data_IF_375727188478
#
_entry.id   IF_375727188478
#
_cell.length_a   1.000
_cell.length_b   1.000
_cell.length_c   1.000
_cell.angle_alpha   90.00
_cell.angle_beta   90.00
_cell.angle_gamma   90.00
#
_symmetry.space_group_name_H-M   'P 1'
#
loop_
_entity.id
_entity.type
_entity.pdbx_description
1 polymer ?
#
# COMPACT_ATOMS: atom_id res chain seq x y z
N UNK A 1 8.18 -0.79 -35.09
CA UNK A 1 6.27 -1.32 -35.35
C UNK A 1 6.55 -0.29 -34.16
N UNK A 2 5.76 0.46 -33.95
CA UNK A 2 4.78 1.39 -33.28
C UNK A 2 3.56 1.12 -32.44
N UNK A 3 3.52 1.61 -31.65
CA UNK A 3 1.97 0.96 -30.69
C UNK A 3 0.90 0.97 -30.96
N UNK A 4 0.80 2.48 -32.38
CA UNK A 4 -0.93 1.73 -32.94
C UNK A 4 -1.20 0.93 -33.84
N UNK A 5 0.64 0.02 -33.78
CA UNK A 5 0.21 -1.33 -34.92
C UNK A 5 -0.54 -2.60 -34.30
N UNK A 6 -1.06 -2.27 -32.72
CA UNK A 6 -1.39 -3.31 -31.81
C UNK A 6 -3.01 -2.55 -31.15
N UNK A 7 -2.43 -1.67 -30.82
CA UNK A 7 -3.59 -1.16 -30.16
C UNK A 7 -3.85 0.76 -31.07
N UNK A 8 -5.58 1.10 -31.25
CA UNK A 8 -6.14 2.26 -31.34
C UNK A 8 -5.67 3.04 -30.61
N UNK A 9 -4.55 3.50 -30.92
CA UNK A 9 -4.16 4.72 -29.82
C UNK A 9 -3.86 6.01 -31.57
N UNK A 10 -4.76 7.34 -30.88
CA UNK A 10 -4.57 8.84 -31.77
C UNK A 10 -3.18 9.00 -31.72
N UNK A 11 -1.97 9.23 -33.08
CA UNK A 11 -0.59 9.56 -33.17
C UNK A 11 -0.35 11.07 -32.03
N UNK A 12 -1.22 11.74 -31.80
CA UNK A 12 -1.28 12.88 -31.30
C UNK A 12 -0.90 12.36 -29.38
N UNK A 13 -1.87 11.51 -28.98
CA UNK A 13 -1.55 10.64 -27.91
C UNK A 13 -0.04 10.53 -27.64
N UNK A 14 0.35 9.49 -28.18
CA UNK A 14 1.64 9.08 -28.91
C UNK A 14 2.50 10.02 -28.71
N UNK A 15 2.37 11.12 -29.63
CA UNK A 15 3.30 12.31 -29.39
C UNK A 15 3.54 12.84 -28.18
N UNK A 16 2.22 12.97 -27.33
CA UNK A 16 2.29 13.77 -25.97
C UNK A 16 2.97 12.79 -25.31
N UNK A 17 2.67 11.63 -25.20
CA UNK A 17 2.95 10.53 -24.09
C UNK A 17 4.67 10.10 -24.12
N UNK A 18 5.08 10.39 -25.57
CA UNK A 18 6.58 10.83 -25.78
C UNK A 18 7.03 11.52 -24.92
N UNK A 19 6.78 12.85 -24.83
CA UNK A 19 7.17 14.13 -24.33
C UNK A 19 7.21 13.70 -22.98
N UNK A 20 5.95 13.08 -22.35
CA UNK A 20 5.84 12.88 -21.05
C UNK A 20 6.25 12.30 -20.30
N UNK A 21 6.67 11.37 -21.34
CA UNK A 21 8.05 10.59 -20.52
C UNK A 21 9.39 11.31 -20.46
N UNK A 22 10.01 11.62 -21.35
CA UNK A 22 11.14 12.62 -21.81
C UNK A 22 10.88 13.74 -20.35
N UNK A 23 9.94 14.51 -20.09
CA UNK A 23 9.72 15.23 -18.85
C UNK A 23 10.30 14.25 -17.78
N UNK A 24 9.53 12.99 -17.47
CA UNK A 24 9.84 12.13 -16.27
C UNK A 24 11.11 11.77 -16.07
N UNK A 25 11.98 12.08 -17.01
CA UNK A 25 13.61 10.93 -17.23
C UNK A 25 14.45 11.42 -15.85
N UNK A 26 14.09 12.52 -15.17
CA UNK A 26 14.59 12.83 -13.45
C UNK A 26 14.53 12.08 -12.89
N UNK A 27 12.98 11.95 -12.43
CA UNK A 27 12.44 11.53 -11.45
C UNK A 27 12.76 10.25 -11.66
N UNK A 28 12.44 9.31 -13.16
CA UNK A 28 12.84 7.99 -13.32
C UNK A 28 14.04 7.77 -12.34
N UNK A 29 15.17 8.29 -13.35
CA UNK A 29 16.59 8.59 -12.66
C UNK A 29 16.73 8.20 -10.98
N UNK A 30 16.07 8.92 -10.45
CA UNK A 30 15.79 8.83 -8.89
C UNK A 30 14.78 7.79 -8.87
N UNK A 31 13.94 7.33 -9.08
CA UNK A 31 13.42 6.33 -8.78
C UNK A 31 14.59 4.86 -9.24
N UNK A 32 15.25 4.37 -10.22
CA UNK A 32 15.97 3.77 -10.47
C UNK A 32 17.16 3.88 -9.16
N UNK A 33 17.29 4.80 -8.63
CA UNK A 33 18.50 4.94 -7.44
C UNK A 33 18.23 3.91 -6.68
N UNK A 34 16.84 4.59 -5.66
CA UNK A 34 15.92 3.81 -4.61
C UNK A 34 15.55 2.61 -5.26
N UNK A 35 15.47 1.64 -6.13
CA UNK A 35 14.91 0.78 -6.48
C UNK A 35 16.69 0.16 -5.91
N UNK A 36 17.81 0.15 -6.95
CA UNK A 36 19.09 -0.37 -6.21
C UNK A 36 19.59 -0.62 -5.47
N UNK A 37 19.31 0.29 -4.49
CA UNK A 37 19.48 0.66 -3.20
C UNK A 37 18.74 -0.80 -2.33
N UNK A 38 17.29 -0.70 -2.57
CA UNK A 38 16.43 -1.40 -1.66
C UNK A 38 16.75 -3.12 -2.31
N UNK A 39 16.65 -2.85 -3.98
CA UNK A 39 17.92 -4.49 -4.07
C UNK A 39 18.68 -5.48 -3.69
N UNK A 40 20.09 -4.05 -3.72
CA UNK A 40 20.90 -4.11 -2.72
C UNK A 40 20.86 -4.76 -1.23
N UNK A 41 19.55 -4.23 -0.32
CA UNK A 41 19.70 -4.43 0.73
C UNK A 41 18.75 -5.85 0.95
N UNK A 42 17.40 -6.21 0.03
CA UNK A 42 17.15 -7.26 -0.19
C UNK A 42 18.15 -8.56 -0.21
N UNK A 43 18.98 -8.25 -1.57
CA UNK A 43 20.01 -9.24 -1.93
C UNK A 43 21.03 -9.92 -0.64
N UNK A 44 21.37 -8.63 0.16
CA UNK A 44 22.25 -8.86 1.32
C UNK A 44 21.63 -9.85 2.72
N UNK A 45 20.54 -9.23 2.55
CA UNK A 45 19.64 -9.99 3.88
C UNK A 45 19.25 -11.53 3.37
N UNK A 46 19.16 -11.76 1.79
CA UNK A 46 18.81 -13.28 1.72
C UNK A 46 20.60 -13.67 1.90
N UNK A 47 21.46 -13.21 1.28
CA UNK A 47 22.85 -13.44 1.62
C UNK A 47 22.84 -14.26 2.96
N UNK A 48 23.12 -12.78 4.07
CA UNK A 48 23.23 -13.29 5.38
C UNK A 48 22.58 -14.10 5.86
N UNK A 49 21.26 -14.99 6.16
CA UNK A 49 20.29 -15.14 5.90
C UNK A 49 20.53 -16.66 5.41
N UNK A 50 21.55 -17.32 4.51
CA UNK A 50 21.35 -18.29 3.92
C UNK A 50 20.36 -18.80 3.35
N UNK A 51 19.27 -17.82 2.63
CA UNK A 51 18.48 -18.39 1.75
C UNK A 51 19.07 -19.47 0.79
N UNK A 52 18.18 -20.95 0.67
CA UNK A 52 18.64 -21.95 -0.06
C UNK A 52 17.06 -22.22 -0.23
N UNK A 53 17.58 -23.31 -1.32
CA UNK A 53 15.98 -24.23 -1.74
C UNK A 53 15.66 -24.83 -0.91
N UNK A 54 16.25 -25.05 0.77
CA UNK A 54 15.20 -25.69 1.48
C UNK A 54 14.62 -24.65 2.48
N UNK A 55 14.75 -23.43 1.98
CA UNK A 55 13.63 -22.67 2.54
C UNK A 55 12.08 -22.96 1.51
N UNK A 56 12.27 -23.36 0.46
CA UNK A 56 10.95 -23.84 -0.77
C UNK A 56 10.49 -24.74 -0.28
N UNK A 57 10.80 -25.65 0.52
CA UNK A 57 10.16 -26.98 1.56
C UNK A 57 8.33 -26.65 1.63
N UNK A 58 8.26 -27.86 1.83
CA UNK A 58 6.63 -27.53 1.83
C UNK A 58 6.01 -28.25 3.59
N UNK A 59 5.59 -27.70 4.44
CA UNK A 59 4.97 -28.06 5.74
C UNK A 59 3.38 -28.05 5.67
N UNK A 60 3.17 -29.07 6.27
CA UNK A 60 1.49 -29.24 6.34
C UNK A 60 1.14 -29.73 8.18
N UNK A 61 0.07 -29.89 8.44
CA UNK A 61 -0.75 -29.56 9.77
C UNK A 61 0.13 -28.92 10.66
N UNK A 62 0.38 -28.63 11.63
CA UNK A 62 1.19 -27.82 12.62
C UNK A 62 2.35 -27.12 11.95
N UNK A 63 3.28 -27.75 11.13
CA UNK A 63 4.78 -26.77 10.57
C UNK A 63 5.31 -26.58 11.81
N UNK A 64 5.61 -27.45 12.85
CA UNK A 64 6.38 -27.21 13.74
C UNK A 64 7.95 -27.18 12.82
N UNK A 65 8.87 -26.59 13.64
CA UNK A 65 10.02 -26.36 12.87
C UNK A 65 10.27 -25.99 11.46
N UNK A 66 9.45 -25.57 10.66
CA UNK A 66 9.38 -24.89 9.33
C UNK A 66 10.65 -23.83 9.16
N UNK A 67 12.04 -24.52 8.69
CA UNK A 67 12.93 -24.00 8.51
C UNK A 67 12.72 -22.63 7.49
N UNK A 68 11.55 -22.74 6.19
CA UNK A 68 11.80 -21.64 5.25
C UNK A 68 11.25 -20.37 6.20
N UNK A 69 9.71 -20.52 6.98
CA UNK A 69 9.39 -19.80 7.36
C UNK A 69 9.91 -19.13 8.21
N UNK A 70 11.18 -19.29 8.99
CA UNK A 70 11.64 -18.80 9.99
C UNK A 70 12.79 -17.80 9.43
N UNK A 71 13.42 -18.36 8.33
CA UNK A 71 14.63 -17.62 7.70
C UNK A 71 13.49 -16.43 6.64
N UNK A 72 12.32 -16.74 6.93
CA UNK A 72 11.72 -15.71 6.00
C UNK A 72 11.08 -14.64 6.87
N UNK A 73 10.70 -14.78 8.06
CA UNK A 73 10.57 -13.89 9.03
C UNK A 73 12.13 -12.88 9.17
N UNK A 74 13.38 -14.18 9.39
CA UNK A 74 15.10 -13.20 9.58
C UNK A 74 14.92 -12.00 8.31
N UNK A 75 14.83 -12.68 7.32
CA UNK A 75 15.27 -11.98 6.03
C UNK A 75 14.12 -10.63 5.91
N UNK A 76 12.99 -10.77 6.56
CA UNK A 76 12.07 -9.11 6.51
C UNK A 76 12.23 -8.38 7.47
N UNK A 77 12.82 -9.36 9.06
CA UNK A 77 13.18 -8.48 9.90
C UNK A 77 14.66 -7.28 9.35
N UNK A 78 15.14 -8.18 8.48
CA UNK A 78 16.65 -7.37 8.15
C UNK A 78 16.19 -6.50 6.98
N UNK A 79 15.03 -6.50 6.15
CA UNK A 79 14.85 -6.12 4.95
C UNK A 79 14.37 -4.64 5.32
N UNK A 80 13.49 -4.93 6.46
CA UNK A 80 12.78 -3.77 7.60
C UNK A 80 13.20 -2.91 8.09
N UNK A 81 14.46 -3.07 8.50
CA UNK A 81 15.35 -2.78 9.71
C UNK A 81 14.77 -3.10 11.16
N UNK A 82 14.11 -3.93 11.64
CA UNK A 82 13.34 -4.71 12.88
C UNK A 82 14.01 -5.39 13.50
N UNK A 83 13.52 -6.06 14.67
CA UNK A 83 13.79 -6.71 15.55
C UNK A 83 13.50 -7.98 15.48
N UNK A 84 11.91 -8.23 14.77
CA UNK A 84 11.77 -9.30 14.18
C UNK A 84 10.64 -8.95 13.26
N UNK A 85 10.28 -10.25 12.68
CA UNK A 85 8.94 -10.03 11.93
C UNK A 85 8.03 -11.29 11.79
N UNK A 86 6.52 -11.27 11.40
CA UNK A 86 5.58 -12.73 11.18
C UNK A 86 5.26 -12.31 10.12
N UNK A 87 5.76 -12.88 9.09
CA UNK A 87 5.17 -13.14 7.81
C UNK A 87 4.56 -14.20 7.12
N UNK A 88 2.80 -14.35 6.93
CA UNK A 88 2.31 -15.46 6.50
C UNK A 88 1.40 -15.36 6.10
N UNK A 89 0.89 -16.12 5.31
CA UNK A 89 0.09 -16.63 3.99
C UNK A 89 -1.01 -16.57 4.26
N UNK A 90 -1.42 -16.84 6.08
CA UNK A 90 -2.61 -16.95 6.14
C UNK A 90 -3.19 -15.63 6.85
N UNK A 91 -3.00 -14.64 6.75
CA UNK A 91 -3.28 -13.42 6.68
C UNK A 91 -4.37 -13.20 5.71
N UNK A 92 -4.86 -12.96 5.37
CA UNK A 92 -6.39 -12.97 4.85
C UNK A 92 -6.53 -11.88 3.91
N UNK A 93 -5.52 -10.63 4.68
CA UNK A 93 -5.80 -9.26 3.52
C UNK A 93 -4.99 -8.50 4.84
N UNK A 94 -4.32 -6.96 4.48
CA UNK A 94 -3.59 -5.99 5.09
C UNK A 94 -4.77 -5.93 6.36
N UNK A 95 -6.13 -5.64 6.19
CA UNK A 95 -6.84 -5.55 7.30
C UNK A 95 -6.53 -6.47 8.22
N UNK A 96 -6.70 -7.71 8.15
CA UNK A 96 -6.60 -8.74 8.78
C UNK A 96 -5.00 -8.53 9.72
N UNK A 97 -3.93 -8.20 8.99
CA UNK A 97 -2.96 -8.18 9.68
C UNK A 97 -2.66 -7.01 10.73
N UNK A 98 -3.72 -5.76 10.47
CA UNK A 98 -3.44 -4.74 11.04
C UNK A 98 -4.35 -5.12 12.49
N UNK A 99 -5.52 -5.76 12.15
CA UNK A 99 -6.36 -6.40 13.19
C UNK A 99 -6.10 -7.40 14.08
N UNK A 100 -4.81 -8.12 13.70
CA UNK A 100 -4.00 -8.86 14.33
C UNK A 100 -3.37 -8.21 15.71
N UNK A 101 -2.56 -7.23 15.00
CA UNK A 101 -1.58 -6.22 15.91
C UNK A 101 -2.63 -5.67 16.69
N UNK A 102 -3.88 -4.80 16.07
CA UNK A 102 -4.66 -3.88 17.32
C UNK A 102 -4.97 -4.87 18.50
N UNK A 103 -5.52 -6.36 17.85
CA UNK A 103 -6.36 -6.98 18.95
C UNK A 103 -4.27 -7.72 19.80
N UNK A 104 -3.76 -7.79 19.50
CA UNK A 104 -2.36 -8.45 20.00
C UNK A 104 -1.85 -7.16 20.98
N UNK A 105 -1.54 -6.56 20.21
CA UNK A 105 -1.48 -5.37 21.50
C UNK A 105 -2.61 -4.96 22.61
N UNK A 106 -3.76 -4.26 21.97
CA UNK A 106 -4.65 -4.01 22.87
C UNK A 106 -5.29 -4.54 23.81
N UNK A 107 -5.58 -4.17 24.78
CA UNK A 107 -6.60 -4.53 26.57
C UNK A 107 -7.23 -3.97 27.06
N UNK A 108 -8.35 -4.23 27.54
CA UNK A 108 -9.18 -3.25 27.50
C UNK A 108 -9.23 -2.59 28.60
N UNK A 109 -9.64 -1.56 28.35
CA UNK A 109 -8.77 0.29 29.10
C UNK A 109 -8.19 0.58 28.76
N UNK A 110 -7.17 0.13 27.32
CA UNK A 110 -6.10 1.12 26.73
C UNK A 110 -6.62 1.92 25.93
N UNK A 111 -5.96 2.80 25.60
CA UNK A 111 -6.32 3.89 23.98
C UNK A 111 -4.90 4.07 23.34
N UNK A 112 -6.00 3.83 22.05
CA UNK A 112 -5.49 4.38 20.76
C UNK A 112 -5.65 5.74 20.10
N UNK A 113 -4.46 6.44 19.54
CA UNK A 113 -4.86 7.61 19.04
C UNK A 113 -4.28 7.80 17.61
N UNK A 114 -5.24 7.42 16.85
CA UNK A 114 -5.24 7.95 15.06
C UNK A 114 -4.36 9.39 14.74
N UNK A 115 -3.01 9.33 14.96
CA UNK A 115 -2.79 10.34 14.85
C UNK A 115 -2.69 11.15 13.11
N UNK A 116 -2.80 10.64 12.18
CA UNK A 116 -2.83 10.68 10.59
C UNK A 116 -4.56 11.13 10.37
N UNK A 117 -5.07 11.18 11.13
CA UNK A 117 -6.62 11.43 10.70
C UNK A 117 -7.55 9.90 10.61
N UNK A 118 -8.78 9.96 10.30
CA UNK A 118 -9.88 8.75 10.45
C UNK A 118 -8.80 7.57 9.73
N UNK A 119 -8.63 6.14 10.15
CA UNK A 119 -8.30 4.90 9.41
C UNK A 119 -9.29 4.91 8.25
N UNK A 120 -8.17 4.00 7.31
CA UNK A 120 -8.92 3.40 6.50
C UNK A 120 -10.35 2.87 6.13
N UNK A 121 -11.25 2.77 5.61
CA UNK A 121 -12.32 2.38 5.41
C UNK A 121 -13.08 1.06 6.65
N UNK A 122 -11.54 0.34 5.99
CA UNK A 122 -11.92 -1.27 6.14
C UNK A 122 -11.95 -1.37 7.77
N UNK A 123 -11.05 -0.83 8.81
CA UNK A 123 -10.58 -0.53 9.86
C UNK A 123 -11.82 -0.08 11.14
N UNK A 124 -12.74 0.74 10.13
CA UNK A 124 -13.48 1.53 10.94
C UNK A 124 -14.73 0.53 11.84
N UNK A 125 -14.98 -0.43 10.94
CA UNK A 125 -16.19 -1.55 11.86
C UNK A 125 -14.94 -2.04 13.19
N UNK A 126 -13.41 -2.36 12.63
CA UNK A 126 -12.84 -3.47 13.56
C UNK A 126 -12.53 -2.12 15.12
N UNK A 127 -12.28 -1.15 14.57
CA UNK A 127 -11.97 -0.03 15.78
C UNK A 127 -13.29 0.36 16.05
N UNK A 128 -14.40 0.10 16.10
CA UNK A 128 -15.96 0.28 16.93
C UNK A 128 -16.26 1.61 16.65
N UNK A 129 -16.17 2.60 15.05
CA UNK A 129 -16.10 3.71 14.43
C UNK A 129 -17.36 3.48 13.75
N UNK A 130 -17.84 2.56 13.21
CA UNK A 130 -18.89 2.37 12.59
C UNK A 130 -19.39 1.06 12.49
N UNK A 131 -20.55 0.76 11.97
CA UNK A 131 -20.58 -1.52 12.36
C UNK A 131 -21.66 -1.06 13.86
N UNK A 132 -22.42 -2.74 14.02
CA UNK A 132 -23.60 -2.83 14.67
C UNK A 132 -22.38 -2.81 16.10
N UNK A 133 -23.53 -2.04 17.22
CA UNK A 133 -22.38 -2.50 18.52
C UNK A 133 -22.67 -4.12 19.02
N UNK A 134 -21.63 -4.74 19.65
CA UNK A 134 -21.81 -6.26 19.99
C UNK A 134 -21.02 -7.37 18.98
N UNK A 135 -20.57 -6.64 17.84
CA UNK A 135 -19.85 -7.28 16.77
C UNK A 135 -18.06 -7.52 17.04
N UNK A 136 -17.85 -7.64 18.04
CA UNK A 136 -16.57 -7.61 18.75
C UNK A 136 -15.55 -6.57 18.21
N UNK A 137 -15.76 -5.56 17.59
CA UNK A 137 -14.92 -4.36 17.32
C UNK A 137 -13.76 -4.13 18.86
N UNK A 138 -13.19 -3.35 18.63
CA UNK A 138 -12.26 -2.71 19.74
C UNK A 138 -12.86 -1.97 20.97
N UNK A 139 -14.16 -1.38 20.44
CA UNK A 139 -14.53 -0.60 21.56
C UNK A 139 -15.44 -2.05 22.44
N UNK A 140 -16.10 -2.48 21.83
CA UNK A 140 -16.85 -3.51 22.57
C UNK A 140 -16.00 -4.28 23.56
N UNK A 141 -14.64 -4.66 23.14
CA UNK A 141 -13.76 -5.28 24.56
C UNK A 141 -13.20 -4.03 25.41
N UNK A 142 -13.79 -2.64 25.72
CA UNK A 142 -13.16 -1.82 26.02
C UNK A 142 -11.87 -0.74 25.73
N UNK A 143 -12.28 -0.88 24.77
CA UNK A 143 -10.46 -0.20 24.30
C UNK A 143 -10.83 1.18 23.12
N UNK A 144 -10.38 2.30 24.21
CA UNK A 144 -10.58 3.40 23.80
C UNK A 144 -9.86 4.15 22.57
N UNK A 145 -10.24 5.44 21.71
CA UNK A 145 -9.70 5.86 20.87
C UNK A 145 -10.10 7.27 20.85
N UNK A 146 -9.37 7.59 20.51
CA UNK A 146 -8.74 9.08 20.16
C UNK A 146 -8.75 9.25 18.62
N UNK A 147 -9.22 10.09 17.71
CA UNK A 147 -8.67 10.59 16.20
C UNK A 147 -8.44 12.13 15.81
N UNK A 148 -6.84 12.41 15.75
CA UNK A 148 -6.60 13.80 15.57
C UNK A 148 -6.82 14.26 14.01
N UNK A 149 -7.53 15.13 14.01
CA UNK A 149 -7.39 15.53 12.20
C UNK A 149 -6.22 15.95 11.84
N UNK A 150 -6.14 15.52 10.93
CA UNK A 150 -5.15 16.53 9.68
C UNK A 150 -5.51 17.70 9.76
N UNK A 151 -4.40 18.89 9.43
CA UNK A 151 -4.31 20.43 9.01
C UNK A 151 -5.02 20.50 8.09
N UNK A 152 -5.82 21.61 7.77
CA UNK A 152 -6.43 21.89 6.26
C UNK A 152 -5.14 21.29 5.00
N UNK A 153 -4.00 21.36 5.14
CA UNK A 153 -2.82 20.99 4.23
C UNK A 153 -2.63 19.08 3.98
N UNK A 154 -3.48 18.66 4.59
CA UNK A 154 -3.68 17.37 4.39
C UNK A 154 -1.81 16.47 5.44
N UNK A 155 -1.54 17.40 6.28
CA UNK A 155 -0.51 16.74 7.37
C UNK A 155 -0.76 16.70 8.41
N UNK A 156 -0.44 15.61 9.14
CA UNK A 156 -0.39 15.58 10.57
C UNK A 156 -0.30 16.94 11.69
N UNK A 157 -1.35 17.01 12.37
CA UNK A 157 -0.88 18.08 13.57
C UNK A 157 -0.12 17.87 14.48
N UNK A 158 0.64 18.36 14.64
CA UNK A 158 1.96 18.15 15.12
C UNK A 158 1.47 18.34 16.97
N UNK A 159 1.10 19.83 16.76
CA UNK A 159 1.03 20.31 18.49
C UNK A 159 -0.49 19.64 18.72
N UNK A 160 -1.01 19.46 18.17
CA UNK A 160 -2.28 18.50 19.03
C UNK A 160 -2.28 17.46 18.99
N UNK A 161 -1.41 16.50 18.13
CA UNK A 161 -0.52 15.52 18.52
C UNK A 161 -0.05 15.21 19.95
N UNK A 162 1.03 16.25 19.97
CA UNK A 162 1.82 16.25 21.30
C UNK A 162 0.61 15.94 22.48
N UNK A 163 -0.23 16.94 22.38
CA UNK A 163 -1.13 17.25 23.40
C UNK A 163 -2.37 16.05 23.79
N UNK A 164 -2.49 15.35 23.23
CA UNK A 164 -3.40 14.54 22.91
C UNK A 164 -3.41 12.75 23.43
N UNK A 165 -2.20 12.64 23.73
CA UNK A 165 -1.29 11.43 24.25
C UNK A 165 -1.11 10.72 25.54
N UNK A 166 -1.68 11.64 25.86
CA UNK A 166 -1.89 11.66 27.29
C UNK A 166 -2.53 10.00 27.68
N UNK A 167 -2.59 9.18 28.62
CA UNK A 167 -2.82 7.62 28.63
C UNK A 167 -2.80 6.67 27.55
N UNK A 168 -2.52 7.28 26.12
CA UNK A 168 -2.28 6.55 25.14
C UNK A 168 -1.20 5.53 25.23
N UNK A 169 -1.61 4.36 25.05
CA UNK A 169 -0.43 3.11 24.63
C UNK A 169 -0.26 2.92 23.15
N UNK A 170 -1.12 3.51 22.46
CA UNK A 170 -0.45 3.03 20.65
C UNK A 170 -0.93 4.65 19.97
N UNK A 171 0.05 4.93 19.55
CA UNK A 171 0.04 6.07 18.61
C UNK A 171 -0.26 5.38 16.77
N UNK A 172 -1.25 5.49 16.25
CA UNK A 172 -1.54 4.44 14.79
C UNK A 172 -1.16 5.64 14.05
N UNK A 173 0.04 5.42 13.07
CA UNK A 173 0.02 6.10 11.80
C UNK A 173 -0.43 5.84 10.56
N UNK A 174 -1.38 6.23 9.69
CA UNK A 174 -1.83 5.59 8.41
C UNK A 174 -0.63 6.15 7.44
N UNK A 175 0.46 5.50 6.96
CA UNK A 175 1.07 6.39 5.86
C UNK A 175 0.78 6.83 4.30
N UNK A 176 -0.27 5.68 3.74
CA UNK A 176 -0.92 6.03 2.69
C UNK A 176 -2.09 6.94 2.74
N UNK A 177 -2.46 7.35 1.78
CA UNK A 177 -3.80 8.28 1.60
C UNK A 177 -5.23 8.12 1.78
N UNK A 178 -5.27 6.35 1.26
CA UNK A 178 -6.61 6.26 1.15
C UNK A 178 -7.79 7.10 -0.09
N UNK A 179 -8.92 7.24 0.01
CA UNK A 179 -9.37 7.77 -0.89
C UNK A 179 -9.19 9.22 -0.95
N UNK A 180 -8.30 9.84 0.35
CA UNK A 180 -7.78 10.86 0.39
C UNK A 180 -7.33 12.18 -0.79
N UNK A 181 -7.28 13.61 -1.20
CA UNK A 181 -6.86 14.29 -2.41
C UNK A 181 -4.86 14.86 -1.50
N UNK A 182 -4.95 14.08 -0.19
CA UNK A 182 -3.61 14.21 0.57
C UNK A 182 -2.46 13.80 -0.09
N UNK A 183 -1.08 13.73 -0.17
CA UNK A 183 -0.12 13.11 -0.74
C UNK A 183 -0.06 12.19 1.13
N UNK A 184 0.55 10.72 0.07
CA UNK A 184 0.90 10.04 1.18
C UNK A 184 1.79 10.51 2.17
N UNK A 185 2.26 10.03 3.46
CA UNK A 185 3.78 10.80 4.18
C UNK A 185 4.94 10.08 3.79
N UNK A 186 5.89 10.83 3.83
CA UNK A 186 7.06 10.66 2.87
C UNK A 186 7.93 9.89 4.30
N UNK A 187 9.09 8.90 4.73
CA UNK A 187 10.08 9.11 5.71
C UNK A 187 10.71 10.59 6.49
N UNK A 188 10.54 11.44 5.75
CA UNK A 188 10.92 12.66 6.27
C UNK A 188 9.88 12.84 7.06
N UNK A 189 8.49 13.19 6.86
CA UNK A 189 7.37 13.93 7.52
C UNK A 189 7.19 12.65 8.56
N UNK A 190 7.17 11.48 8.29
CA UNK A 190 7.27 10.66 9.73
C UNK A 190 8.27 10.80 10.81
N UNK A 191 9.28 10.78 10.04
CA UNK A 191 10.88 11.40 11.37
C UNK A 191 10.18 12.28 12.16
N UNK A 192 9.75 13.50 11.79
CA UNK A 192 9.09 14.68 12.76
C UNK A 192 7.69 14.18 13.21
N UNK A 193 6.91 13.17 12.72
CA UNK A 193 5.83 12.86 13.68
C UNK A 193 6.36 11.83 14.92
N UNK A 194 7.05 11.27 14.29
CA UNK A 194 7.32 10.03 15.67
C UNK A 194 8.66 10.57 16.48
N UNK A 195 9.38 11.83 16.21
CA UNK A 195 9.35 12.95 17.12
C UNK A 195 9.20 12.97 18.05
N UNK A 196 7.94 13.88 17.83
CA UNK A 196 6.89 14.51 18.77
C UNK A 196 6.25 13.56 19.77
N UNK A 197 5.78 12.58 18.75
CA UNK A 197 5.02 11.53 19.24
C UNK A 197 6.48 11.14 20.75
N UNK A 198 7.36 10.58 20.72
CA UNK A 198 8.32 9.96 21.35
C UNK A 198 8.30 10.88 22.50
N UNK A 199 8.28 12.34 22.08
CA UNK A 199 9.02 13.52 23.33
C UNK A 199 7.28 13.60 24.29
N UNK A 200 6.73 13.25 23.28
CA UNK A 200 5.45 13.68 24.18
C UNK A 200 4.99 12.52 25.17
N UNK A 201 5.35 10.97 24.53
CA UNK A 201 4.87 9.69 25.72
C UNK A 201 6.46 9.08 24.88
N UNK A 202 7.45 8.91 25.63
CA UNK A 202 8.37 8.03 25.69
C UNK A 202 7.75 6.28 25.18
N UNK A 203 7.14 6.35 26.52
CA UNK A 203 6.84 4.52 26.32
C UNK A 203 5.65 4.29 25.18
N UNK A 204 5.34 4.84 24.31
CA UNK A 204 3.98 4.84 23.30
C UNK A 204 4.17 4.11 22.46
N UNK A 205 3.51 3.19 21.89
CA UNK A 205 4.07 2.37 20.99
C UNK A 205 3.78 2.89 19.59
N UNK A 206 4.35 3.08 18.77
CA UNK A 206 4.27 4.32 17.05
C UNK A 206 3.77 2.67 16.38
N UNK A 207 2.85 2.86 16.32
CA UNK A 207 2.28 1.57 15.10
C UNK A 207 2.00 2.21 13.68
N UNK A 208 2.49 1.84 12.52
CA UNK A 208 2.74 2.42 11.23
C UNK A 208 1.86 1.18 10.13
N UNK A 209 0.14 1.58 9.63
CA UNK A 209 0.49 1.14 8.43
C UNK A 209 0.73 1.27 7.44
N UNK A 210 1.87 0.43 6.64
CA UNK A 210 2.79 0.72 6.04
C UNK A 210 2.10 0.15 4.34
N UNK A 211 1.51 0.11 4.20
CA UNK A 211 0.66 -0.38 2.65
C UNK A 211 0.47 0.63 1.80
N UNK A 212 1.24 0.19 0.86
CA UNK A 212 1.95 1.03 -0.31
C UNK A 212 3.35 1.85 -0.16
N UNK A 213 3.79 1.78 0.70
CA UNK A 213 4.70 2.58 0.93
C UNK A 213 5.99 1.65 1.30
N UNK A 214 6.17 0.39 1.25
CA UNK A 214 7.59 -0.63 1.07
C UNK A 214 8.05 -0.12 -0.08
N UNK A 215 9.34 -0.40 0.14
CA UNK A 215 10.41 0.26 -1.26
C UNK A 215 9.89 1.36 -1.90
N UNK A 216 9.49 2.58 -1.42
CA UNK A 216 8.91 3.21 -2.04
C UNK A 216 10.43 4.66 -1.85
N UNK A 217 10.78 4.42 -0.62
CA UNK A 217 11.78 5.54 -0.32
C UNK A 217 13.11 4.39 0.18
N UNK A 218 14.32 4.66 0.44
CA UNK A 218 15.35 3.49 1.17
C UNK A 218 15.44 3.51 2.34
N UNK A 219 14.57 3.96 3.00
CA UNK A 219 14.13 3.54 4.25
C UNK A 219 12.71 3.26 4.99
N UNK A 220 12.58 2.45 5.59
CA UNK A 220 11.31 2.29 5.88
C UNK A 220 10.86 2.69 7.48
N UNK A 221 9.57 3.16 8.25
CA UNK A 221 9.24 3.70 9.04
C UNK A 221 9.98 3.83 10.33
N UNK A 222 10.33 1.90 10.65
CA UNK A 222 10.91 1.60 11.52
C UNK A 222 12.57 2.53 11.96
N UNK A 223 13.28 2.76 10.68
CA UNK A 223 13.84 3.80 10.32
C UNK A 223 14.14 4.90 11.30
N UNK A 224 12.98 5.45 11.45
CA UNK A 224 12.72 6.77 11.70
C UNK A 224 11.86 6.74 13.03
N UNK A 225 11.80 5.50 13.89
CA UNK A 225 10.98 5.94 15.04
C UNK A 225 9.83 4.73 15.27
N UNK A 226 9.37 4.32 14.05
CA UNK A 226 7.51 3.50 14.34
C UNK A 226 8.25 2.18 14.97
N UNK A 227 7.47 1.82 16.03
CA UNK A 227 8.38 0.55 16.82
C UNK A 227 7.20 -0.77 16.20
N UNK A 228 6.55 -0.20 15.11
CA UNK A 228 5.93 -2.09 14.33
C UNK A 228 5.22 -1.35 13.53
N UNK A 229 5.43 -1.98 11.94
CA UNK A 229 4.71 -1.74 10.72
C UNK A 229 4.11 -2.61 10.01
N UNK A 230 2.92 -2.82 9.70
CA UNK A 230 2.06 -3.78 9.11
C UNK A 230 1.75 -3.50 7.85
N UNK A 231 1.60 -4.49 6.78
CA UNK A 231 1.44 -4.52 5.81
C UNK A 231 0.59 -5.81 5.13
N UNK A 232 0.58 -5.42 3.71
CA UNK A 232 0.17 -6.83 2.73
C UNK A 232 0.80 -7.10 1.70
N UNK A 233 0.76 -8.67 1.63
CA UNK A 233 1.73 -9.12 0.65
C UNK A 233 1.48 -9.29 -0.94
N UNK A 234 0.00 -9.02 -0.78
CA UNK A 234 -0.78 -8.57 -2.51
C UNK A 234 -0.19 -7.25 -2.72
N UNK A 235 0.25 -6.50 -1.86
CA UNK A 235 0.58 -5.05 -2.22
C UNK A 235 2.22 -4.59 -2.51
N UNK A 236 2.49 -3.87 -2.66
CA UNK A 236 4.09 -3.98 -2.65
C UNK A 236 5.29 -4.74 -2.35
N UNK A 237 5.33 -5.55 -1.26
CA UNK A 237 6.35 -5.97 -0.66
C UNK A 237 6.18 -7.70 -1.47
N UNK A 238 4.98 -8.06 -1.65
CA UNK A 238 4.43 -9.40 -2.59
C UNK A 238 5.29 -9.12 -3.99
N UNK A 239 5.63 -8.23 -4.27
CA UNK A 239 6.07 -8.12 -5.87
C UNK A 239 5.22 -8.66 -6.96
N UNK A 240 4.20 -8.64 -7.00
CA UNK A 240 2.88 -9.19 -7.94
C UNK A 240 3.18 -10.79 -8.02
N UNK A 241 4.16 -11.46 -7.12
CA UNK A 241 4.11 -12.62 -7.17
C UNK A 241 3.24 -13.33 -5.93
N UNK A 242 3.26 -12.60 -4.45
CA UNK A 242 2.24 -13.41 -3.36
C UNK A 242 0.41 -13.29 -3.57
N UNK A 243 0.20 -14.35 -3.72
CA UNK A 243 -1.10 -14.32 -3.97
C UNK A 243 -2.09 -13.96 -2.72
N UNK A 244 -1.39 -13.95 -1.83
CA UNK A 244 -2.20 -14.05 -0.45
C UNK A 244 -1.66 -13.34 0.75
N UNK A 245 -1.71 -13.05 1.98
CA UNK A 245 -0.78 -12.75 2.98
C UNK A 245 -0.40 -11.37 3.79
N UNK A 246 0.18 -11.62 4.61
CA UNK A 246 0.65 -10.09 5.20
C UNK A 246 1.69 -10.34 6.19
N UNK A 247 2.20 -9.19 6.44
CA UNK A 247 2.82 -9.06 7.39
C UNK A 247 3.27 -8.10 8.68
N UNK A 248 3.82 -8.41 10.05
CA UNK A 248 3.71 -7.68 11.33
C UNK A 248 5.59 -7.67 11.44
N UNK A 249 6.18 -6.58 11.50
CA UNK A 249 7.27 -6.35 11.76
C UNK A 249 7.95 -5.01 12.44
N UNK A 250 8.73 -5.80 13.50
CA UNK A 250 8.92 -4.07 14.39
C UNK A 250 9.64 -4.75 15.66
N UNK A 251 9.49 -4.01 16.98
CA UNK A 251 10.08 -4.63 18.10
C UNK A 251 10.23 -6.18 18.31
N UNK A 252 10.77 -7.29 18.89
CA UNK A 252 10.56 -8.63 19.02
C UNK A 252 9.60 -9.02 19.97
N UNK A 253 8.93 -8.10 21.02
CA UNK A 253 8.32 -8.22 21.86
C UNK A 253 6.87 -7.75 21.51
N UNK A 254 6.77 -6.82 20.77
CA UNK A 254 5.41 -6.44 19.79
C UNK A 254 5.03 -7.84 19.07
N UNK A 255 5.85 -7.82 18.18
CA UNK A 255 5.94 -8.94 17.03
C UNK A 255 5.41 -10.44 17.80
N UNK A 256 5.96 -10.74 18.81
CA UNK A 256 5.50 -11.72 19.83
C UNK A 256 4.12 -12.02 19.98
N UNK A 257 3.78 -11.00 20.04
CA UNK A 257 2.45 -10.46 20.80
C UNK A 257 1.13 -11.07 19.58
N UNK A 258 1.52 -10.47 18.75
CA UNK A 258 0.95 -10.23 17.34
C UNK A 258 1.05 -11.78 16.94
N UNK A 259 1.95 -12.94 17.25
CA UNK A 259 2.06 -13.79 16.72
C UNK A 259 0.62 -14.58 17.07
N UNK A 260 0.91 -14.58 19.07
CA UNK A 260 -0.31 -15.27 19.80
C UNK A 260 -1.46 -14.84 19.61
N UNK A 261 -1.26 -14.11 18.82
CA UNK A 261 -3.24 -13.57 18.34
C UNK A 261 -3.34 -13.98 17.01
N UNK A 262 -2.42 -14.33 16.01
CA UNK A 262 -2.72 -14.94 15.18
C UNK A 262 -2.71 -16.14 14.85
N UNK A 263 -2.50 -16.75 16.11
CA UNK A 263 -2.25 -18.55 16.28
C UNK A 263 -2.82 -18.62 17.69
N UNK A 264 -2.24 -19.02 19.04
CA UNK A 264 -2.71 -19.09 19.86
C UNK A 264 -1.78 -18.89 21.26
N UNK A 265 -1.91 -18.03 22.22
CA UNK A 265 -0.99 -17.81 23.12
C UNK A 265 -0.19 -19.37 23.78
N UNK A 266 1.00 -18.60 24.04
CA UNK A 266 1.86 -20.02 24.01
C UNK A 266 2.46 -20.64 22.80
N UNK A 267 1.85 -21.05 21.63
CA UNK A 267 3.00 -21.37 20.59
C UNK A 267 3.16 -20.09 19.33
N UNK A 268 2.60 -19.27 19.32
CA UNK A 268 3.09 -18.24 18.41
C UNK A 268 3.69 -18.56 16.96
N UNK A 269 4.91 -18.13 17.24
CA UNK A 269 5.50 -18.13 15.91
C UNK A 269 6.07 -19.96 15.52
N UNK A 270 5.82 -20.67 16.78
CA UNK A 270 6.30 -22.15 16.44
C UNK A 270 5.58 -22.98 15.80
N UNK A 271 4.40 -22.08 15.13
CA UNK A 271 2.76 -23.11 14.48
C UNK A 271 2.62 -22.36 13.17
N UNK A 272 2.17 -22.83 12.40
CA UNK A 272 1.83 -22.24 11.13
C UNK A 272 2.79 -23.02 9.73
N UNK A 273 1.56 -23.85 9.12
CA UNK A 273 2.23 -24.85 8.29
C UNK A 273 2.26 -23.39 7.22
N UNK A 274 3.25 -23.68 6.03
CA UNK A 274 3.46 -22.87 4.61
C UNK A 274 2.68 -23.05 3.72
N UNK A 275 2.46 -24.58 3.25
CA UNK A 275 1.64 -24.91 2.52
C UNK A 275 2.11 -25.04 0.93
N UNK A 276 3.56 -24.69 0.67
CA UNK A 276 4.34 -24.13 -0.60
C UNK A 276 4.46 -22.34 -1.10
N UNK A 277 3.83 -22.01 0.17
CA UNK A 277 3.83 -20.88 -0.05
C UNK A 277 4.85 -20.07 0.01
N UNK A 278 6.13 -20.19 0.75
CA UNK A 278 7.43 -19.69 0.48
C UNK A 278 7.81 -19.07 -0.53
N UNK A 279 8.22 -20.06 -1.41
CA UNK A 279 8.70 -19.73 -2.78
C UNK A 279 7.90 -18.55 -3.41
N UNK A 280 7.03 -18.02 -3.10
CA UNK A 280 6.09 -17.42 -3.98
C UNK A 280 6.42 -15.81 -2.65
N UNK A 281 6.52 -16.00 -1.65
CA UNK A 281 7.08 -14.74 -0.40
C UNK A 281 8.41 -14.58 -0.99
N UNK A 282 9.58 -15.76 -0.74
CA UNK A 282 10.77 -15.37 -1.03
C UNK A 282 10.88 -14.31 -2.64
N UNK A 283 10.25 -15.25 -3.33
CA UNK A 283 10.31 -14.38 -4.87
C UNK A 283 9.88 -12.98 -4.96
N UNK A 284 8.89 -12.77 -4.76
CA UNK A 284 8.06 -11.52 -4.25
C UNK A 284 8.92 -10.55 -3.49
N UNK A 285 9.05 -11.18 -2.64
CA UNK A 285 10.38 -9.77 -1.73
C UNK A 285 11.66 -9.45 -3.13
N UNK A 286 11.96 -10.58 -3.56
CA UNK A 286 13.33 -10.21 -4.09
C UNK A 286 12.52 -9.59 -5.30
N UNK A 287 11.51 -9.50 -6.10
CA UNK A 287 11.27 -8.80 -6.88
C UNK A 287 10.74 -7.23 -7.02
N UNK A 288 10.20 -7.21 -5.43
CA UNK A 288 9.62 -6.13 -4.89
C UNK A 288 10.26 -4.47 -5.15
N UNK A 289 11.44 -4.46 -4.87
CA UNK A 289 12.27 -2.98 -5.36
C UNK A 289 12.22 -2.88 -6.66
N UNK A 290 12.11 -3.70 -7.90
CA UNK A 290 12.01 -3.19 -9.30
C UNK A 290 10.74 -3.31 -9.39
N UNK A 291 9.45 -3.96 -9.20
CA UNK A 291 8.10 -4.16 -9.40
C UNK A 291 7.09 -3.13 -8.68
N UNK A 292 8.33 -1.93 -7.69
CA UNK A 292 7.01 -1.09 -6.80
C UNK A 292 8.47 0.18 -7.82
N UNK A 293 9.65 0.24 -8.21
CA UNK A 293 9.78 1.38 -9.05
C UNK A 293 8.83 1.13 -10.00
N UNK A 294 8.71 0.21 -10.93
CA UNK A 294 7.19 0.57 -12.32
C UNK A 294 6.25 0.99 -11.78
N UNK A 295 5.26 0.70 -10.49
CA UNK A 295 4.60 0.96 -10.40
C UNK A 295 4.75 2.91 -10.08
N UNK A 296 6.29 3.24 -9.07
CA UNK A 296 6.21 4.34 -9.14
C UNK A 296 6.75 5.28 -10.79
N UNK A 297 7.16 4.82 -11.17
CA UNK A 297 6.93 5.23 -13.16
C UNK A 297 5.94 5.15 -13.48
N UNK A 298 5.13 4.40 -13.36
CA UNK A 298 3.71 4.29 -14.21
C UNK A 298 2.94 5.38 -13.33
N UNK A 299 3.12 5.95 -12.14
CA UNK A 299 2.23 6.40 -11.35
C UNK A 299 2.66 8.13 -11.53
N UNK A 300 4.39 8.24 -11.69
CA UNK A 300 4.98 9.51 -12.24
C UNK A 300 4.40 10.28 -14.13
N UNK A 301 4.35 8.92 -14.76
CA UNK A 301 4.04 9.09 -16.28
C UNK A 301 2.41 9.73 -16.33
N UNK A 302 1.94 8.74 -15.40
CA UNK A 302 0.20 9.37 -15.52
C UNK A 302 -0.07 10.86 -15.18
N UNK A 303 0.55 11.36 -14.13
CA UNK A 303 0.63 12.96 -13.31
C UNK A 303 1.31 13.63 -14.42
N UNK A 304 2.39 13.29 -14.95
CA UNK A 304 2.28 14.14 -15.90
C UNK A 304 1.64 14.52 -17.53
N UNK A 305 1.74 12.92 -18.07
CA UNK A 305 0.58 13.04 -19.00
C UNK A 305 -0.64 13.63 -18.89
N UNK A 306 -1.57 13.51 -18.00
CA UNK A 306 -2.99 14.05 -17.40
C UNK A 306 -2.62 15.16 -17.59
N UNK A 307 -1.58 15.84 -16.64
CA UNK A 307 -0.95 17.40 -16.50
C UNK A 307 -0.97 17.90 -17.54
N UNK A 308 -0.02 16.94 -18.46
CA UNK A 308 -0.47 17.90 -19.65
C UNK A 308 -1.64 17.87 -20.77
N UNK A 309 -2.70 17.07 -19.97
CA UNK A 309 -4.13 16.80 -20.69
C UNK A 309 -4.79 17.86 -20.13
N UNK A 310 -4.64 18.76 -18.80
CA UNK A 310 -5.25 19.85 -18.49
C UNK A 310 -5.85 19.33 -17.00
N UNK A 311 -5.69 18.33 -16.46
CA UNK A 311 -6.37 17.67 -15.25
C UNK A 311 -5.12 17.92 -14.17
N UNK A 312 -5.20 18.03 -12.77
CA UNK A 312 -4.78 17.79 -11.90
C UNK A 312 -4.44 16.69 -11.17
N UNK A 313 -3.52 16.46 -10.97
CA UNK A 313 -2.77 15.12 -10.19
C UNK A 313 -2.21 15.26 -9.09
N UNK A 314 -2.52 14.40 -8.41
CA UNK A 314 -1.80 14.78 -6.61
C UNK A 314 -0.79 13.13 -6.14
N UNK A 315 -0.20 13.05 -5.73
CA UNK A 315 1.36 13.67 -6.31
C UNK A 315 1.41 14.43 -7.51
N UNK A 316 1.61 16.11 -8.12
CA UNK A 316 2.22 16.45 -9.33
C UNK A 316 3.69 15.37 -9.85
N UNK A 317 4.19 15.48 -10.44
CA UNK A 317 5.18 14.83 -11.72
C UNK A 317 6.34 14.73 -10.74
N UNK A 318 6.82 15.72 -10.06
CA UNK A 318 8.00 15.77 -9.49
C UNK A 318 7.80 16.20 -7.96
N UNK A 319 7.04 16.35 -7.30
CA UNK A 319 6.53 16.18 -6.09
C UNK A 319 6.91 14.69 -5.16
N UNK A 320 7.55 14.91 -3.82
CA UNK A 320 7.73 13.90 -3.00
C UNK A 320 6.97 12.78 -2.89
N UNK A 321 6.85 11.13 -2.99
CA UNK A 321 6.11 10.66 -3.10
C UNK A 321 6.53 9.40 -1.33
N UNK A 322 4.93 9.37 -0.47
CA UNK A 322 5.23 8.00 0.33
C UNK A 322 4.80 7.10 0.04
N UNK A 323 3.91 6.86 -1.47
CA UNK A 323 2.91 5.78 -1.66
C UNK A 323 3.21 5.61 -3.24
N UNK A 324 2.72 4.21 -3.81
CA UNK A 324 2.74 4.18 -5.72
C UNK A 324 1.36 4.75 -6.08
N UNK A 325 0.72 5.65 -5.31
CA UNK A 325 -1.09 6.27 -5.75
C UNK A 325 -1.27 6.97 -6.24
N UNK A 326 -1.68 7.93 -7.56
CA UNK A 326 -1.79 8.94 -8.41
C UNK A 326 -3.12 9.21 -8.55
N UNK A 327 -4.20 10.67 -7.33
CA UNK A 327 -5.26 11.02 -7.63
C UNK A 327 -5.14 12.12 -8.85
N UNK A 328 -5.89 11.50 -10.22
CA UNK A 328 -6.47 12.11 -10.79
C UNK A 328 -7.90 12.67 -11.15
N UNK A 329 -7.66 14.28 -10.74
CA UNK A 329 -8.83 14.85 -10.97
C UNK A 329 -9.63 15.11 -11.93
N UNK A 330 -10.34 14.19 -12.46
CA UNK A 330 -11.67 13.81 -13.52
C UNK A 330 -12.63 14.85 -13.60
N UNK A 331 -12.42 15.58 -12.42
CA UNK A 331 -13.77 16.86 -12.45
C UNK A 331 -15.10 16.38 -13.31
N UNK A 332 -15.52 15.44 -13.57
CA UNK A 332 -17.16 14.98 -13.99
C UNK A 332 -17.00 13.21 -13.96
N UNK A 333 -18.14 12.97 -13.70
CA UNK A 333 -18.62 11.35 -13.30
C UNK A 333 -18.30 10.93 -14.95
N UNK A 334 -18.68 11.23 -16.30
CA UNK A 334 -18.24 10.60 -17.60
C UNK A 334 -16.83 10.34 -17.71
N UNK A 335 -16.29 11.83 -17.14
CA UNK A 335 -14.26 11.44 -17.32
C UNK A 335 -13.58 10.26 -16.34
N UNK A 336 -14.43 9.78 -15.25
CA UNK A 336 -13.86 9.28 -14.44
C UNK A 336 -14.20 7.61 -14.94
N UNK A 337 -15.49 7.38 -15.74
CA UNK A 337 -16.00 6.18 -15.78
C UNK A 337 -15.06 6.08 -17.04
N UNK A 338 -14.95 7.06 -18.01
CA UNK A 338 -14.33 7.21 -19.57
C UNK A 338 -12.71 6.27 -19.08
N UNK A 339 -11.84 7.20 -18.10
CA UNK A 339 -11.09 7.17 -17.31
C UNK A 339 -10.51 5.54 -17.04
N UNK A 340 -11.21 4.80 -16.08
CA UNK A 340 -11.47 3.31 -15.67
C UNK A 340 -11.58 2.74 -16.77
N UNK A 341 -12.25 2.94 -17.80
CA UNK A 341 -12.75 1.91 -19.16
C UNK A 341 -11.61 2.00 -19.35
N UNK A 342 -10.83 3.28 -19.84
CA UNK A 342 -9.19 3.12 -20.38
C UNK A 342 -8.44 1.91 -20.21
N UNK A 343 -8.24 2.18 -18.62
CA UNK A 343 -7.23 2.16 -18.22
C UNK A 343 -7.70 -0.10 -17.92
N UNK A 344 -9.10 -0.31 -17.92
CA UNK A 344 -9.33 -1.47 -17.81
C UNK A 344 -8.58 -2.41 -19.38
N UNK A 345 -9.20 -1.68 -20.84
CA UNK A 345 -8.52 -1.78 -21.78
C UNK A 345 -7.34 -2.55 -22.27
N UNK A 346 -6.63 -1.71 -21.08
CA UNK A 346 -5.00 -1.93 -20.89
C UNK A 346 -4.49 -3.02 -19.74
N UNK A 347 -5.61 -3.76 -19.15
CA UNK A 347 -5.33 -4.49 -17.84
C UNK A 347 -4.80 -6.21 -18.42
N UNK A 348 -3.58 -7.04 -18.07
CA UNK A 348 -3.46 -8.28 -18.21
C UNK A 348 -4.81 -9.25 -18.62
N UNK A 349 -5.60 -8.95 -17.62
CA UNK A 349 -6.99 -10.30 -17.26
C UNK A 349 -8.23 -8.75 -17.71
N UNK A 350 -9.54 -9.59 -18.23
CA UNK A 350 -10.21 -9.25 -18.14
C UNK A 350 -10.39 -7.70 -19.16
N UNK A 351 -9.33 -7.70 -19.85
CA UNK A 351 -9.33 -6.44 -20.39
C UNK A 351 -10.73 -6.30 -21.80
N UNK A 352 -11.47 -7.12 -21.58
CA UNK A 352 -12.33 -7.26 -22.50
C UNK A 352 -13.85 -6.74 -22.22
N UNK A 353 -13.56 -6.38 -20.79
CA UNK A 353 -14.74 -6.32 -19.85
C UNK A 353 -14.72 -4.48 -19.82
N UNK A 354 -16.47 -4.00 -19.95
CA UNK A 354 -16.14 -2.33 -19.72
C UNK A 354 -16.55 -2.37 -18.47
N UNK A 355 -15.73 -1.38 -17.43
CA UNK A 355 -16.31 -1.32 -15.55
C UNK A 355 -17.60 -0.50 -16.02
N UNK A 356 -18.37 -0.31 -15.43
CA UNK A 356 -19.65 0.17 -14.88
C UNK A 356 -19.86 0.58 -13.47
N UNK A 357 -20.28 1.92 -12.83
CA UNK A 357 -20.09 2.32 -11.57
C UNK A 357 -21.65 1.44 -10.73
N UNK A 358 -21.27 0.89 -10.05
CA UNK A 358 -21.51 -0.33 -9.05
C UNK A 358 -21.69 0.37 -7.33
N UNK A 359 -23.02 -0.13 -6.53
CA UNK A 359 -23.10 -0.21 -5.01
C UNK A 359 -21.89 -1.42 -4.03
N UNK A 360 -20.98 -0.48 -3.93
CA UNK A 360 -20.09 -1.43 -2.99
C UNK A 360 -20.20 -1.35 -1.66
N UNK A 361 -20.51 -2.57 -0.79
CA UNK A 361 -20.35 -2.57 0.54
C UNK A 361 -19.06 -1.98 1.23
N UNK A 362 -19.90 -0.73 1.95
CA UNK A 362 -18.80 0.08 3.15
C UNK A 362 -18.83 1.47 2.39
N UNK A 363 -19.38 1.95 1.07
CA UNK A 363 -18.97 2.99 0.79
C UNK A 363 -20.78 3.73 0.80
N UNK A 364 -20.89 5.11 0.63
CA UNK A 364 -21.73 5.73 0.54
C UNK A 364 -22.15 5.81 -0.71
N UNK A 365 -21.19 6.16 -1.61
CA UNK A 365 -21.39 6.03 -3.39
C UNK A 365 -20.95 5.49 -4.44
N UNK A 366 -21.49 5.14 -5.01
CA UNK A 366 -20.94 4.37 -6.00
C UNK A 366 -19.64 4.32 -6.60
N UNK A 367 -19.02 3.43 -7.03
CA UNK A 367 -17.40 3.21 -7.49
C UNK A 367 -17.44 2.75 -8.17
N UNK A 368 -16.35 3.29 -9.29
CA UNK A 368 -15.83 2.28 -10.44
C UNK A 368 -14.78 2.25 -10.37
N UNK A 369 -14.31 0.88 -10.63
CA UNK A 369 -13.30 0.17 -10.71
C UNK A 369 -12.75 -0.55 -11.86
N UNK A 370 -11.41 -0.23 -12.10
CA UNK A 370 -10.54 -1.01 -12.89
C UNK A 370 -9.62 -2.01 -12.29
N UNK A 371 -9.55 -3.41 -12.34
CA UNK A 371 -8.93 -3.86 -11.92
C UNK A 371 -8.36 -5.20 -12.21
N UNK A 372 -8.07 -5.30 -13.64
CA UNK A 372 -7.90 -6.43 -14.30
C UNK A 372 -6.46 -7.25 -13.99
N UNK A 373 -6.37 -7.57 -12.78
CA UNK A 373 -5.03 -8.34 -12.47
C UNK A 373 -5.27 -9.78 -12.03
N UNK A 374 -3.98 -10.61 -11.91
CA UNK A 374 -3.84 -11.90 -11.63
C UNK A 374 -3.92 -12.44 -10.41
N UNK A 375 -3.90 -11.70 -9.09
CA UNK A 375 -4.31 -11.52 -7.85
C UNK A 375 -5.50 -10.52 -7.45
N UNK A 376 -6.43 -11.18 -7.18
CA UNK A 376 -7.90 -10.30 -7.05
C UNK A 376 -7.38 -9.38 -5.85
N UNK A 377 -7.96 -7.78 -5.69
CA UNK A 377 -7.56 -7.07 -4.94
C UNK A 377 -5.80 -6.69 -4.85
N UNK A 378 -5.39 -7.04 -5.69
CA UNK A 378 -3.65 -6.31 -6.44
C UNK A 378 -3.54 -5.21 -6.41
N UNK A 379 -3.39 -4.14 -5.87
CA UNK A 379 -2.88 -2.88 -6.47
C UNK A 379 -1.50 -2.63 -6.74
N UNK A 380 -0.87 -3.41 -6.50
CA UNK A 380 0.79 -3.42 -7.35
C UNK A 380 0.81 -4.14 -8.66
N UNK A 381 -0.51 -4.32 -9.24
CA UNK A 381 -0.44 -4.69 -10.91
C UNK A 381 -0.79 -3.61 -11.76
N UNK A 382 -1.58 -2.56 -11.34
CA UNK A 382 -2.29 -1.74 -11.80
C UNK A 382 -3.76 -2.04 -11.86
N UNK A 383 -4.19 -0.76 -11.32
CA UNK A 383 -5.67 -0.28 -11.12
C UNK A 383 -6.08 1.04 -10.89
N UNK A 384 -6.99 1.34 -11.20
CA UNK A 384 -7.91 2.92 -11.42
C UNK A 384 -9.20 2.62 -10.48
N UNK A 385 -9.08 3.36 -9.47
CA UNK A 385 -10.80 3.25 -8.52
C UNK A 385 -11.13 4.58 -8.55
N UNK A 386 -12.51 5.05 -8.42
CA UNK A 386 -13.07 5.96 -7.22
C UNK A 386 -14.32 6.03 -7.42
N UNK A 387 -14.48 6.73 -6.20
CA UNK A 387 -15.98 7.43 -5.78
C UNK A 387 -16.83 7.95 -7.00
N UNK A 388 -18.03 7.64 -7.31
CA UNK A 388 -19.33 9.05 -8.06
C UNK A 388 -19.46 9.89 -7.10
N UNK A 389 -18.26 10.43 -6.91
CA UNK A 389 -18.41 11.67 -6.51
C UNK A 389 -17.67 13.15 -6.63
N UNK A 390 -17.98 14.43 -6.41
CA UNK A 390 -16.77 15.59 -6.68
C UNK A 390 -15.79 15.38 -6.08
N UNK A 391 -14.48 15.53 -6.37
CA UNK A 391 -14.33 16.44 -7.52
C UNK A 391 -14.12 14.89 -8.82
N UNK A 392 -14.86 13.45 -8.47
CA UNK A 392 -14.40 13.06 -9.39
C UNK A 392 -13.07 12.33 -9.66
N UNK A 393 -12.67 12.01 -8.70
CA UNK A 393 -11.23 11.74 -9.00
C UNK A 393 -10.42 9.93 -9.00
N UNK A 394 -9.90 9.75 -9.66
CA UNK A 394 -9.47 8.16 -10.07
C UNK A 394 -8.29 8.10 -9.50
N UNK A 395 -8.36 6.91 -8.20
CA UNK A 395 -6.97 6.93 -7.81
C UNK A 395 -6.12 5.37 -8.21
N UNK A 396 -5.31 5.53 -9.24
CA UNK A 396 -4.49 5.44 -9.75
C UNK A 396 -3.55 4.47 -9.07
N UNK A 397 -3.24 3.42 -9.34
CA UNK A 397 -1.81 2.63 -8.20
C UNK A 397 -1.26 1.42 -8.96
N UNK A 398 0.00 1.18 -8.72
CA UNK A 398 0.41 -0.72 -9.18
C UNK A 398 1.06 -0.05 -10.90
N UNK A 399 1.63 -1.24 -11.47
CA UNK A 399 1.98 -1.03 -12.89
C UNK A 399 3.10 -2.17 -12.59
N UNK A 400 3.32 -3.62 -12.22
CA UNK A 400 4.21 -4.65 -12.42
C UNK A 400 5.61 -4.27 -13.44
N UNK A 401 5.08 -4.16 -14.20
CA UNK A 401 5.50 -3.62 -15.53
C UNK A 401 5.44 -1.95 -16.41
N UNK A 402 6.04 -1.22 -15.98
CA UNK A 402 6.17 0.13 -16.40
C UNK A 402 5.68 0.08 -18.18
N UNK A 403 6.30 -0.59 -19.06
CA UNK A 403 6.19 -0.97 -20.58
C UNK A 403 4.51 -1.10 -20.81
N UNK A 404 3.78 -2.12 -19.75
CA UNK A 404 2.10 -2.20 -19.71
C UNK A 404 1.57 -0.81 -19.12
N UNK A 405 2.28 -0.43 -18.22
CA UNK A 405 1.28 0.79 -17.44
C UNK A 405 1.36 1.69 -18.08
N UNK A 406 2.15 2.14 -18.77
CA UNK A 406 2.82 3.30 -19.80
C UNK A 406 1.45 2.84 -21.19
N UNK A 407 1.35 1.31 -21.16
CA UNK A 407 -0.04 1.73 -22.73
C UNK A 407 -1.09 1.56 -21.93
N UNK A 408 -1.15 1.15 -20.77
CA UNK A 408 -2.81 1.25 -19.93
C UNK A 408 -2.88 3.16 -20.02
N UNK A 409 -2.08 3.23 -19.04
CA UNK A 409 -2.30 5.14 -19.35
C UNK A 409 -2.66 5.80 -20.80
N UNK A 410 -1.75 5.56 -21.41
CA UNK A 410 -2.47 6.04 -23.02
C UNK A 410 -3.82 5.30 -23.85
N UNK A 411 -3.94 4.37 -23.31
CA UNK A 411 -5.39 3.83 -23.45
C UNK A 411 -6.34 4.60 -22.61
N UNK A 412 -6.34 5.40 -21.09
CA UNK A 412 -6.99 6.15 -20.52
C UNK A 412 -7.23 7.07 -21.40
N UNK A 413 -6.43 7.97 -21.98
CA UNK A 413 -6.05 9.45 -22.71
C UNK A 413 -6.91 9.09 -23.92
N UNK A 414 -6.87 8.20 -24.41
CA UNK A 414 -7.53 7.41 -25.57
C UNK A 414 -9.38 7.45 -25.39
N UNK A 415 -9.68 6.68 -24.73
CA UNK A 415 -11.01 6.36 -24.34
C UNK A 415 -11.81 8.16 -23.79
N UNK A 416 -10.90 8.91 -23.23
CA UNK A 416 -11.43 10.27 -22.80
C UNK A 416 -11.50 11.29 -24.67
N UNK A 417 -10.60 10.70 -24.94
CA UNK A 417 -10.70 11.38 -26.28
C UNK A 417 -11.68 10.56 -27.49
N UNK A 418 -11.43 9.52 -27.51
CA UNK A 418 -12.96 8.89 -27.93
C UNK A 418 -14.52 9.46 -27.59
N UNK A 419 -14.20 9.35 -26.37
CA UNK A 419 -15.91 10.34 -26.08
C UNK A 419 -15.59 11.31 -25.91
N UNK A 420 -14.88 12.61 -26.98
CA UNK A 420 -15.01 13.79 -26.79
C UNK A 420 -14.86 14.56 -25.37
N UNK A 421 -14.40 13.47 -24.32
CA UNK A 421 -14.22 14.65 -23.27
C UNK A 421 -12.93 15.09 -22.67
N UNK A 422 -12.48 15.08 -23.66
CA UNK A 422 -10.72 15.97 -24.17
C UNK A 422 -10.51 16.12 -25.49
N UNK A 423 -9.75 17.20 -25.96
CA UNK A 423 -9.58 18.12 -26.86
C UNK A 423 -8.14 17.86 -27.05
N UNK A 424 -7.38 17.75 -28.51
CA UNK A 424 -5.57 17.10 -28.28
C UNK A 424 -5.25 18.25 -29.21
#
# INVERSE_FOLDING_TARGET
MAIHDFFEIDPRIEALSERAEANCSRCFADIDRTARHNAAKVLKAFADNKVSETCFGISTGYGYGDYGRDVLDKVWAQVLGTEDALVRHNFVSGTHALTVALFGLLRPNDKIVFVTGTPYDTLHEVIGLKGTPGNGSLKDFGVNYDIIPLTENGKPDLTRTALSLDGAKIAYIQRSRGYDLRTAFTISELKELCAVIKKANPEIIIMTDNCYGEFVEESEPPAVGADIIIGSMIKNPGGGIARTGGYIAGRADLVELCSYRLTCVGLGKEVGCTLGMNRELFQGLYLAPDIVANALKTAVFASELFTMLGFRCTPGTSDPRGDIVTAVELGTAENLIAFCQGIQKGSPVDAYVTPEPWDMPGYENQVIMAAGAFTNGASIELSADGPLRPPYAAWLQGGISYNSGRISIQLAAQELLNQALIAL
#
